data_IF_832251289282
#
_entry.id   IF_832251289282
#
_cell.length_a   1.000
_cell.length_b   1.000
_cell.length_c   1.000
_cell.angle_alpha   90.00
_cell.angle_beta   90.00
_cell.angle_gamma   90.00
#
_symmetry.space_group_name_H-M   'P 1'
#
loop_
_entity.id
_entity.type
_entity.pdbx_description
1 polymer ?
#
# COMPACT_ATOMS: atom_id res chain seq x y z
N UNK A 1 27.75 53.33 12.32
CA UNK A 1 27.47 51.81 13.05
C UNK A 1 25.97 51.54 12.91
N UNK A 2 25.33 50.82 11.55
CA UNK A 2 24.44 50.77 11.48
C UNK A 2 24.08 48.62 11.85
N UNK A 3 23.98 48.64 12.26
CA UNK A 3 23.48 46.94 12.71
C UNK A 3 22.25 46.60 11.69
N UNK A 4 22.83 45.56 10.68
CA UNK A 4 21.68 45.07 9.92
C UNK A 4 21.69 43.50 11.06
N UNK A 5 20.19 44.24 11.14
CA UNK A 5 19.49 43.05 11.56
C UNK A 5 19.36 42.11 10.91
N UNK A 6 20.06 40.12 11.30
CA UNK A 6 19.72 39.41 10.37
C UNK A 6 18.16 38.40 10.55
N UNK A 7 17.75 38.74 9.26
CA UNK A 7 16.35 38.18 9.25
C UNK A 7 16.81 36.54 9.20
N UNK A 8 15.98 35.29 10.22
CA UNK A 8 15.75 34.56 11.13
C UNK A 8 15.59 33.43 10.16
N UNK A 9 15.14 33.64 9.26
CA UNK A 9 14.71 32.35 8.18
C UNK A 9 16.22 31.88 7.42
N UNK A 10 17.34 31.90 7.80
CA UNK A 10 18.19 31.16 7.41
C UNK A 10 18.59 29.77 7.67
N UNK A 11 17.99 29.08 7.50
CA UNK A 11 18.43 27.64 7.59
C UNK A 11 19.21 27.09 8.51
N UNK A 12 18.07 26.72 9.46
CA UNK A 12 18.66 25.49 10.03
C UNK A 12 18.48 24.48 9.76
N UNK A 13 19.96 23.79 9.31
CA UNK A 13 20.09 22.65 9.29
C UNK A 13 19.62 21.52 8.81
N UNK A 14 18.31 21.60 7.74
CA UNK A 14 17.77 20.52 7.16
C UNK A 14 18.44 19.75 6.12
N UNK A 15 18.80 18.45 7.05
CA UNK A 15 19.86 17.70 5.64
C UNK A 15 18.94 17.51 4.79
N UNK A 16 19.26 17.88 3.39
CA UNK A 16 18.46 17.66 2.42
C UNK A 16 18.54 16.80 1.91
N UNK A 17 17.88 15.83 2.56
CA UNK A 17 17.80 14.17 2.24
C UNK A 17 16.74 14.06 0.21
N UNK A 18 17.21 14.20 -0.46
CA UNK A 18 17.20 14.25 -1.90
C UNK A 18 15.84 15.30 -2.12
N UNK A 19 15.38 15.08 -2.92
CA UNK A 19 13.95 15.98 -3.61
C UNK A 19 12.97 15.13 -3.37
N UNK A 20 11.85 16.29 -2.28
CA UNK A 20 10.59 16.07 -1.86
C UNK A 20 9.60 15.24 -3.40
N UNK A 21 9.58 16.26 -4.43
CA UNK A 21 8.93 16.38 -5.66
C UNK A 21 9.91 15.62 -6.55
N UNK A 22 9.14 14.50 -7.02
CA UNK A 22 10.41 13.95 -7.93
C UNK A 22 10.18 14.55 -9.59
N UNK A 23 8.74 15.62 -9.93
CA UNK A 23 9.16 16.39 -10.95
C UNK A 23 9.84 17.69 -10.81
N UNK A 24 10.38 17.97 -9.85
CA UNK A 24 11.68 19.31 -9.73
C UNK A 24 13.26 18.18 -9.82
N UNK A 25 12.81 16.80 -10.34
CA UNK A 25 13.83 16.51 -10.84
C UNK A 25 14.70 16.94 -12.46
N UNK A 26 16.28 17.17 -12.27
CA UNK A 26 16.84 17.67 -13.39
C UNK A 26 16.44 16.68 -14.33
N UNK A 27 16.85 15.62 -14.34
CA UNK A 27 17.16 14.23 -15.24
C UNK A 27 15.85 13.58 -14.61
N UNK A 28 14.93 12.94 -15.46
CA UNK A 28 14.10 11.84 -15.60
C UNK A 28 14.43 10.61 -16.02
N UNK A 29 15.62 9.84 -15.25
CA UNK A 29 15.74 8.79 -15.65
C UNK A 29 15.50 7.48 -14.27
N UNK A 30 15.21 6.45 -14.87
CA UNK A 30 15.04 5.43 -13.58
C UNK A 30 15.99 5.41 -12.84
N UNK A 31 17.07 5.51 -12.97
CA UNK A 31 18.42 5.29 -11.94
C UNK A 31 18.36 6.88 -11.34
N UNK A 32 17.90 7.53 -11.81
CA UNK A 32 17.62 9.08 -10.48
C UNK A 32 16.52 8.87 -10.31
N UNK A 33 15.86 8.48 -10.17
CA UNK A 33 14.31 8.50 -9.12
C UNK A 33 14.84 7.28 -7.78
N UNK A 34 15.36 5.95 -8.74
CA UNK A 34 15.71 5.09 -7.60
C UNK A 34 16.66 5.57 -6.56
N UNK A 35 18.22 6.50 -7.36
CA UNK A 35 18.93 7.13 -6.36
C UNK A 35 18.19 7.64 -5.45
N UNK A 36 16.98 9.00 -5.79
CA UNK A 36 16.92 9.71 -5.22
C UNK A 36 15.67 8.78 -4.10
N UNK A 37 14.63 8.43 -4.15
CA UNK A 37 14.16 7.08 -3.04
C UNK A 37 14.95 6.39 -2.45
N UNK A 38 16.32 5.82 -2.63
CA UNK A 38 17.42 5.56 -2.19
C UNK A 38 17.92 6.32 -0.97
N UNK A 39 18.14 7.65 -1.28
CA UNK A 39 18.87 8.55 -0.41
C UNK A 39 17.58 8.84 0.61
N UNK A 40 16.83 9.05 -0.04
CA UNK A 40 15.45 9.54 1.15
C UNK A 40 15.38 8.22 2.15
N UNK A 41 14.88 6.85 1.71
CA UNK A 41 15.12 5.96 2.47
C UNK A 41 15.83 5.92 3.53
N UNK A 42 17.24 6.20 3.13
CA UNK A 42 18.65 6.37 3.98
C UNK A 42 18.40 7.27 5.32
N UNK A 43 17.83 8.32 5.09
CA UNK A 43 17.66 9.28 6.12
C UNK A 43 16.41 9.49 6.73
N UNK A 44 15.43 7.94 6.66
CA UNK A 44 14.23 7.91 7.27
C UNK A 44 12.84 8.18 7.13
N UNK A 45 13.02 9.11 5.52
CA UNK A 45 11.77 9.72 4.74
C UNK A 45 11.39 8.55 3.69
N UNK A 46 10.20 7.74 4.17
CA UNK A 46 9.62 7.33 3.69
C UNK A 46 8.79 7.46 2.28
N UNK A 47 8.45 8.79 2.60
CA UNK A 47 6.93 9.53 1.86
C UNK A 47 7.94 10.26 0.65
N UNK A 48 7.45 10.23 -0.60
CA UNK A 48 7.94 11.53 -1.42
C UNK A 48 6.93 11.21 -3.00
N UNK A 49 6.98 13.00 -3.16
CA UNK A 49 5.85 12.81 -4.46
C UNK A 49 6.22 12.75 -5.75
N UNK A 50 5.49 12.72 -6.25
CA UNK A 50 5.49 12.79 -7.91
C UNK A 50 3.99 13.67 -8.53
N UNK A 51 4.61 14.57 -8.61
CA UNK A 51 2.80 15.80 -8.73
C UNK A 51 1.87 15.17 -7.76
N UNK A 52 0.92 14.93 -8.35
CA UNK A 52 -0.48 14.32 -7.16
C UNK A 52 -0.33 13.28 -6.43
N UNK A 53 0.39 12.17 -7.00
CA UNK A 53 1.00 11.20 -6.80
C UNK A 53 1.37 10.96 -5.44
N UNK A 54 1.90 10.33 -4.27
CA UNK A 54 1.93 10.05 -3.18
C UNK A 54 2.65 8.39 -3.34
N UNK A 55 4.06 8.50 -3.13
CA UNK A 55 5.02 7.23 -3.31
C UNK A 55 5.48 6.94 -1.62
N UNK A 56 5.14 5.94 -1.56
CA UNK A 56 4.96 5.72 0.03
C UNK A 56 6.41 4.12 0.04
N UNK A 57 7.56 4.05 0.17
CA UNK A 57 8.28 3.05 0.57
C UNK A 57 7.94 2.52 1.90
N UNK A 58 8.02 0.89 1.94
CA UNK A 58 7.53 0.42 3.13
C UNK A 58 9.00 0.22 4.09
N UNK A 59 9.06 0.68 5.16
CA UNK A 59 10.19 1.04 6.52
C UNK A 59 10.61 -0.63 7.00
N UNK A 60 9.72 -1.19 7.46
CA UNK A 60 9.68 -2.27 7.83
C UNK A 60 9.73 -2.86 9.54
N UNK A 61 10.25 -1.39 9.77
CA UNK A 61 10.04 -0.79 11.10
C UNK A 61 8.83 0.12 11.43
N UNK A 62 8.78 0.54 12.56
CA UNK A 62 7.79 1.59 13.12
C UNK A 62 8.09 2.82 13.58
N UNK A 63 8.20 3.77 12.71
CA UNK A 63 8.52 4.92 12.62
C UNK A 63 7.66 6.12 13.66
N UNK A 64 8.25 6.78 14.35
CA UNK A 64 7.76 7.63 15.84
C UNK A 64 7.02 8.44 14.70
N UNK A 65 7.10 9.37 13.94
CA UNK A 65 6.39 10.73 13.29
C UNK A 65 4.59 10.27 12.76
N UNK A 66 4.32 9.26 13.41
CA UNK A 66 3.06 8.87 13.30
C UNK A 66 2.05 8.72 14.40
N UNK A 67 2.20 10.13 14.94
CA UNK A 67 1.84 10.61 16.18
C UNK A 67 0.30 11.96 15.99
N UNK A 68 -0.62 11.82 16.97
CA UNK A 68 -1.23 12.77 16.84
C UNK A 68 -0.99 14.25 16.41
N UNK A 69 0.05 14.48 16.89
CA UNK A 69 0.94 15.72 16.68
C UNK A 69 1.52 15.63 15.42
N UNK A 70 1.66 15.01 14.53
CA UNK A 70 1.52 15.11 12.74
C UNK A 70 0.77 15.21 12.42
N UNK A 71 -0.73 14.73 12.79
CA UNK A 71 -2.23 15.24 12.75
C UNK A 71 -2.83 16.52 12.70
N UNK A 72 -2.17 17.36 13.41
CA UNK A 72 -2.44 18.12 13.76
C UNK A 72 -1.85 19.28 13.19
N UNK A 73 -0.04 19.20 12.73
CA UNK A 73 0.99 19.60 11.89
C UNK A 73 0.20 20.10 10.52
N UNK A 74 -0.62 18.93 10.07
CA UNK A 74 -1.22 19.10 8.97
C UNK A 74 -1.58 19.41 8.59
N UNK A 75 -3.05 19.68 9.72
CA UNK A 75 -4.25 19.87 9.69
C UNK A 75 -4.77 21.29 8.93
N UNK A 76 -5.10 21.43 7.75
CA UNK A 76 -5.17 22.97 7.02
C UNK A 76 -4.24 23.36 6.63
N UNK A 77 -2.90 23.28 6.75
CA UNK A 77 -2.07 23.33 6.08
C UNK A 77 -1.64 22.57 4.46
N UNK A 78 -1.34 23.58 3.77
CA UNK A 78 -0.73 23.50 2.37
C UNK A 78 0.06 22.22 2.25
N UNK A 79 -0.07 21.42 0.69
CA UNK A 79 0.75 20.39 0.20
C UNK A 79 2.15 20.69 0.44
N UNK A 80 2.28 21.88 -0.19
CA UNK A 80 3.97 22.20 -0.03
C UNK A 80 4.44 22.81 0.95
N UNK A 81 3.84 23.27 2.30
CA UNK A 81 4.36 23.81 3.53
C UNK A 81 5.23 22.86 4.04
N UNK A 82 4.43 21.63 3.98
CA UNK A 82 5.11 20.71 4.84
C UNK A 82 5.48 19.45 3.82
N UNK A 83 6.47 18.57 4.80
CA UNK A 83 7.16 17.71 3.84
C UNK A 83 6.13 16.63 3.29
N UNK A 84 6.69 15.83 2.46
CA UNK A 84 5.67 14.61 1.62
C UNK A 84 5.13 13.79 2.75
N UNK A 85 3.94 13.52 3.12
CA UNK A 85 2.74 12.72 4.20
C UNK A 85 1.71 12.43 3.78
N UNK A 86 1.59 11.05 4.21
CA UNK A 86 -0.01 10.74 3.75
C UNK A 86 -0.97 11.34 4.35
N UNK A 87 -0.74 12.33 5.53
CA UNK A 87 -1.66 13.55 6.29
C UNK A 87 -1.97 14.67 5.13
N UNK A 88 -0.80 14.90 4.33
CA UNK A 88 -1.26 15.80 3.24
C UNK A 88 -2.26 15.51 2.65
N UNK A 89 -1.98 14.54 1.88
CA UNK A 89 -2.67 13.96 1.05
C UNK A 89 -4.08 13.77 1.22
N UNK A 90 -4.66 13.42 2.61
CA UNK A 90 -5.68 13.12 3.52
C UNK A 90 -6.29 14.34 3.81
N UNK A 91 -5.68 15.41 4.26
CA UNK A 91 -6.27 16.77 4.37
C UNK A 91 -6.54 17.29 2.90
N UNK A 92 -5.49 17.68 2.43
CA UNK A 92 -6.18 17.95 1.17
C UNK A 92 -7.45 17.26 0.73
N UNK A 93 -7.57 15.84 0.37
CA UNK A 93 -8.71 15.07 0.01
C UNK A 93 -10.08 15.57 0.80
N UNK A 94 -10.23 15.47 1.94
CA UNK A 94 -11.12 15.66 3.02
C UNK A 94 -11.46 17.54 2.72
N UNK A 95 -10.62 18.29 2.27
CA UNK A 95 -10.58 19.86 2.08
C UNK A 95 -11.67 19.59 0.90
N UNK A 96 -10.95 19.16 -0.12
CA UNK A 96 -11.53 19.86 -1.46
C UNK A 96 -13.22 18.72 -1.78
N UNK A 97 -13.53 17.85 -0.57
CA UNK A 97 -14.79 16.85 -0.66
C UNK A 97 -15.73 18.43 0.35
N UNK A 98 -14.79 19.08 1.03
CA UNK A 98 -16.34 19.89 1.43
C UNK A 98 -16.46 20.98 1.10
N UNK A 99 -15.34 22.11 0.06
CA UNK A 99 -15.27 22.94 -0.36
C UNK A 99 -16.37 22.79 -1.77
N UNK A 100 -15.61 22.10 -2.49
CA UNK A 100 -16.01 21.58 -3.52
C UNK A 100 -17.57 20.81 -3.86
N UNK A 101 -17.91 19.97 -2.51
CA UNK A 101 -18.80 19.08 -2.60
C UNK A 101 -18.86 18.04 -3.68
N UNK A 102 -17.65 17.61 -3.89
CA UNK A 102 -17.37 16.74 -4.58
C UNK A 102 -16.98 15.13 -3.64
N UNK A 103 -17.57 13.84 -4.61
CA UNK A 103 -17.03 12.64 -4.13
C UNK A 103 -15.44 12.33 -4.31
N UNK A 104 -14.76 12.20 -2.61
CA UNK A 104 -13.42 11.81 -3.13
C UNK A 104 -12.75 10.59 -3.30
N UNK A 105 -11.73 10.07 -3.94
CA UNK A 105 -11.65 8.48 -4.06
C UNK A 105 -9.96 8.28 -4.13
N UNK A 106 -9.19 7.70 -2.91
CA UNK A 106 -8.02 7.38 -3.02
C UNK A 106 -7.47 5.97 -3.46
N UNK A 107 -6.98 5.52 -4.59
CA UNK A 107 -6.27 4.88 -4.57
C UNK A 107 -5.29 4.23 -4.22
N UNK A 108 -4.89 3.35 -3.63
CA UNK A 108 -3.76 2.79 -2.76
C UNK A 108 -3.40 1.28 -3.58
N UNK A 109 -2.69 1.54 -4.62
CA UNK A 109 -1.78 -0.07 -4.90
C UNK A 109 -0.11 0.30 -5.03
N UNK A 110 0.18 -1.24 -5.36
CA UNK A 110 1.63 -1.95 -4.72
C UNK A 110 1.84 -3.61 -5.00
N UNK A 111 2.81 -4.04 -4.29
CA UNK A 111 2.79 -5.39 -4.50
C UNK A 111 2.25 -5.59 -3.18
N UNK A 112 1.98 -6.84 -2.95
CA UNK A 112 1.57 -7.75 -1.57
C UNK A 112 2.57 -7.57 -0.37
N UNK A 113 2.36 -7.03 0.33
CA UNK A 113 3.38 -6.37 1.76
C UNK A 113 4.20 -4.98 1.47
N UNK A 114 3.60 -4.54 0.41
CA UNK A 114 4.21 -2.65 0.48
C UNK A 114 3.59 -1.73 1.20
N UNK A 115 2.88 -2.31 2.00
CA UNK A 115 2.20 -1.32 3.11
C UNK A 115 0.79 -0.96 2.64
N UNK A 116 0.29 -1.21 1.96
CA UNK A 116 -1.40 -0.52 1.65
C UNK A 116 -2.21 -0.71 2.90
N UNK A 117 -2.61 -1.97 3.46
CA UNK A 117 -3.44 -2.02 4.51
C UNK A 117 -3.20 -0.84 5.71
N UNK A 118 -1.61 -0.67 5.83
CA UNK A 118 -1.52 0.25 6.87
C UNK A 118 -1.47 1.61 6.63
N UNK A 119 -0.95 1.93 4.88
CA UNK A 119 -1.21 3.40 4.88
C UNK A 119 -3.39 3.56 4.63
N UNK A 120 -3.88 2.92 4.55
CA UNK A 120 -5.45 3.00 4.50
C UNK A 120 -5.81 3.02 6.20
N UNK A 121 -4.70 2.57 6.76
CA UNK A 121 -5.56 2.88 8.30
C UNK A 121 -5.10 4.49 8.63
N UNK A 122 -3.80 5.01 8.12
CA UNK A 122 -3.42 5.88 8.81
C UNK A 122 -4.66 7.37 8.26
N UNK A 123 -4.78 6.82 6.96
CA UNK A 123 -5.78 7.89 6.04
C UNK A 123 -7.41 7.66 6.97
N UNK A 124 -7.65 6.64 7.18
CA UNK A 124 -8.93 6.43 8.47
C UNK A 124 -8.49 7.24 9.52
N UNK A 125 -7.08 7.29 10.12
CA UNK A 125 -7.30 7.57 11.60
C UNK A 125 -7.29 9.18 11.59
N UNK A 126 -6.42 9.80 10.46
CA UNK A 126 -6.40 11.22 10.24
C UNK A 126 -7.85 11.91 9.91
N UNK A 127 -9.11 11.10 8.87
CA UNK A 127 -9.99 11.41 8.59
C UNK A 127 -10.88 11.53 10.24
N UNK A 128 -10.61 10.50 11.20
CA UNK A 128 -11.67 10.20 12.08
C UNK A 128 -11.02 11.43 13.11
N UNK A 129 -9.75 12.29 13.13
CA UNK A 129 -9.86 12.72 14.00
C UNK A 129 -10.40 14.28 13.74
N UNK A 130 -9.96 14.69 12.39
CA UNK A 130 -9.95 16.28 11.46
C UNK A 130 -11.59 16.05 11.53
N UNK A 131 -12.67 14.74 11.32
CA UNK A 131 -13.63 15.15 10.72
C UNK A 131 -14.93 15.63 12.11
N UNK A 132 -14.19 15.72 12.97
CA UNK A 132 -14.25 15.41 14.87
C UNK A 132 -16.14 14.97 15.16
N UNK A 133 -15.98 14.13 14.60
CA UNK A 133 -17.51 12.98 14.51
C UNK A 133 -17.09 12.26 15.60
N UNK A 134 -17.65 12.07 16.67
CA UNK A 134 -17.47 11.63 18.45
C UNK A 134 -17.60 10.24 17.78
N UNK A 135 -18.09 9.07 18.71
CA UNK A 135 -18.14 7.81 19.19
C UNK A 135 -18.62 6.92 17.58
N UNK A 136 -19.18 7.56 16.50
CA UNK A 136 -20.13 7.08 15.90
C UNK A 136 -18.24 6.87 14.89
N UNK A 137 -17.79 7.55 14.59
CA UNK A 137 -16.71 7.38 13.90
C UNK A 137 -15.32 6.81 14.14
N UNK A 138 -15.37 6.60 15.51
CA UNK A 138 -14.56 5.42 15.85
C UNK A 138 -15.25 4.29 16.02
N UNK A 139 -16.76 3.93 16.00
CA UNK A 139 -17.24 2.73 15.21
C UNK A 139 -16.75 2.48 14.41
N UNK A 140 -17.24 3.29 13.47
CA UNK A 140 -16.63 2.80 11.99
C UNK A 140 -15.46 2.31 11.88
N UNK A 141 -14.52 3.49 12.55
CA UNK A 141 -13.07 3.21 12.18
C UNK A 141 -13.06 1.59 12.73
N UNK A 142 -13.20 0.92 14.10
CA UNK A 142 -13.22 -0.36 14.63
C UNK A 142 -14.13 -1.20 14.43
N UNK A 143 -15.19 -1.15 13.72
CA UNK A 143 -15.67 -1.89 13.07
C UNK A 143 -14.85 -2.50 11.90
N UNK A 144 -14.23 -1.75 10.53
CA UNK A 144 -13.21 -1.61 9.70
C UNK A 144 -12.37 -2.45 10.42
N UNK A 145 -11.92 -1.87 11.15
CA UNK A 145 -10.19 -2.49 11.78
C UNK A 145 -10.27 -3.81 12.16
N UNK A 146 -11.52 -4.10 12.77
CA UNK A 146 -11.49 -5.63 13.31
C UNK A 146 -12.20 -6.48 12.08
N UNK A 147 -13.24 -5.75 10.80
CA UNK A 147 -13.43 -6.89 9.78
C UNK A 147 -11.91 -7.33 8.91
N UNK A 148 -10.77 -7.18 9.17
CA UNK A 148 -9.60 -7.19 8.95
C UNK A 148 -9.21 -8.37 8.86
N UNK A 149 -8.92 -9.02 10.25
CA UNK A 149 -9.17 -10.38 10.17
C UNK A 149 -9.74 -11.76 9.60
N UNK A 150 -10.90 -10.78 9.38
CA UNK A 150 -12.16 -11.97 8.35
C UNK A 150 -12.08 -11.58 7.44
N UNK A 151 -11.82 -10.69 6.84
CA UNK A 151 -11.28 -10.39 5.47
C UNK A 151 -10.48 -10.93 4.85
N UNK A 152 -9.13 -11.18 6.23
CA UNK A 152 -8.13 -11.81 5.81
C UNK A 152 -8.09 -13.35 5.58
N UNK A 153 -8.91 -13.96 6.61
CA UNK A 153 -9.10 -15.21 6.86
C UNK A 153 -9.84 -16.25 5.28
N UNK A 154 -11.18 -15.16 4.78
CA UNK A 154 -11.93 -15.45 3.51
C UNK A 154 -10.46 -15.12 2.26
N UNK A 155 -10.33 -14.13 2.20
CA UNK A 155 -9.76 -13.21 1.31
C UNK A 155 -8.39 -13.65 0.99
N UNK A 156 -7.36 -14.26 2.10
CA UNK A 156 -6.22 -14.45 1.62
C UNK A 156 -5.36 -15.56 1.65
N UNK A 157 -4.84 -16.23 0.38
CA UNK A 157 -4.17 -17.09 0.40
C UNK A 157 -2.32 -17.39 0.16
N UNK A 158 -1.65 -18.22 0.39
CA UNK A 158 -0.80 -18.70 0.16
C UNK A 158 0.09 -18.81 -1.25
N UNK A 159 0.43 -17.76 -1.89
CA UNK A 159 0.66 -17.76 -3.14
C UNK A 159 2.13 -18.43 -3.27
N UNK A 160 3.14 -18.31 -4.09
CA UNK A 160 4.13 -18.55 -4.39
C UNK A 160 5.11 -17.19 -3.92
N UNK A 161 4.75 -16.10 -3.94
CA UNK A 161 5.55 -14.77 -3.73
C UNK A 161 4.76 -14.28 -2.45
N UNK A 162 3.95 -14.75 -2.42
CA UNK A 162 3.63 -14.23 -0.54
C UNK A 162 2.92 -15.02 -0.01
N UNK A 163 3.01 -15.75 1.15
CA UNK A 163 2.41 -16.23 2.50
C UNK A 163 0.89 -15.67 2.63
N UNK A 164 0.78 -14.06 2.70
CA UNK A 164 -0.52 -13.65 2.84
C UNK A 164 -1.06 -12.60 1.73
N UNK A 165 -1.38 -13.11 0.58
CA UNK A 165 -1.82 -11.93 -0.14
C UNK A 165 -3.11 -12.48 -0.62
N UNK A 166 -3.45 -11.21 -0.63
CA UNK A 166 -4.81 -10.45 -0.65
C UNK A 166 -5.35 -10.81 -2.23
N UNK A 167 -6.59 -11.61 -2.44
CA UNK A 167 -7.04 -12.36 -3.78
C UNK A 167 -8.16 -11.05 -4.07
N UNK A 168 -8.41 -9.92 -3.61
CA UNK A 168 -9.86 -9.55 -3.59
C UNK A 168 -9.19 -8.31 -3.06
N UNK A 169 -9.74 -7.02 -4.07
CA UNK A 169 -9.89 -5.95 -3.77
C UNK A 169 -10.96 -5.08 -2.80
N UNK A 170 -9.94 -4.34 -1.80
CA UNK A 170 -11.16 -4.03 -0.67
C UNK A 170 -11.05 -2.78 -0.77
N UNK A 171 -12.80 -2.16 -0.90
CA UNK A 171 -13.24 -0.37 -1.08
C UNK A 171 -13.79 -0.08 0.00
N UNK A 172 -13.37 0.95 0.29
CA UNK A 172 -13.92 1.04 1.85
C UNK A 172 -14.41 2.25 1.54
N UNK A 173 -15.87 2.91 1.57
CA UNK A 173 -16.46 3.96 1.70
C UNK A 173 -16.78 4.74 3.12
N UNK A 174 -17.13 6.01 3.41
CA UNK A 174 -17.25 6.79 4.44
C UNK A 174 -17.55 7.82 3.55
N UNK A 175 -18.92 7.62 4.44
CA UNK A 175 -19.90 8.83 3.63
C UNK A 175 -20.12 10.31 4.87
N UNK A 176 -19.71 11.28 4.16
CA UNK A 176 -19.96 12.46 5.05
C UNK A 176 -21.72 13.05 4.71
N UNK A 177 -22.18 13.77 5.72
CA UNK A 177 -23.20 14.87 5.59
C UNK A 177 -22.33 15.50 5.05
N UNK A 178 -23.44 17.00 4.52
CA UNK A 178 -22.93 17.97 4.10
C UNK A 178 -22.44 18.94 5.03
N UNK A 179 -22.41 19.00 6.43
CA UNK A 179 -21.87 19.30 7.67
C UNK A 179 -20.57 19.12 7.48
N UNK A 180 -19.88 18.02 6.95
CA UNK A 180 -18.59 17.60 7.26
C UNK A 180 -18.64 15.92 8.61
N UNK A 181 -19.96 15.95 8.89
CA UNK A 181 -19.88 14.73 9.80
C UNK A 181 -20.35 13.86 9.24
N UNK A 182 -19.65 12.43 9.66
CA UNK A 182 -19.55 11.07 9.19
C UNK A 182 -20.97 10.37 8.86
N UNK A 183 -22.25 10.12 8.41
CA UNK A 183 -23.29 9.66 8.61
C UNK A 183 -22.68 7.68 8.98
N UNK A 184 -22.12 7.46 7.71
CA UNK A 184 -21.65 5.89 8.13
C UNK A 184 -20.81 5.83 6.83
N UNK A 185 -20.62 4.32 6.67
CA UNK A 185 -19.25 4.00 6.23
C UNK A 185 -19.92 2.64 5.58
N UNK A 186 -19.27 2.00 4.50
CA UNK A 186 -19.61 0.92 3.56
C UNK A 186 -18.50 0.22 3.10
N UNK A 187 -18.32 -1.19 2.99
CA UNK A 187 -17.10 -1.80 2.65
C UNK A 187 -17.65 -2.75 1.47
N UNK A 188 -17.03 -2.56 0.43
CA UNK A 188 -17.62 -3.25 -0.93
C UNK A 188 -15.93 -4.77 -1.06
N UNK A 189 -15.97 -5.43 -1.39
CA UNK A 189 -15.43 -6.47 -1.85
C UNK A 189 -15.64 -6.86 -3.35
N UNK A 190 -14.22 -6.35 -3.90
CA UNK A 190 -14.02 -6.53 -5.84
C UNK A 190 -13.38 -7.52 -5.65
N UNK A 191 -13.32 -8.71 -7.00
CA UNK A 191 -12.48 -9.09 -8.10
C UNK A 191 -11.70 -10.20 -7.01
N UNK A 192 -12.72 -11.12 -6.47
CA UNK A 192 -12.30 -12.01 -5.02
C UNK A 192 -12.23 -13.66 -6.56
N UNK A 193 -10.92 -13.75 -6.08
CA UNK A 193 -9.97 -15.03 -7.04
C UNK A 193 -11.23 -16.13 -6.79
N UNK A 194 -12.28 -16.31 -6.87
CA UNK A 194 -13.37 -17.54 -6.99
C UNK A 194 -12.77 -18.68 -7.44
N UNK A 195 -11.72 -18.99 -8.34
CA UNK A 195 -11.42 -20.22 -9.18
C UNK A 195 -10.47 -20.95 -8.14
N UNK A 196 -9.59 -20.05 -7.13
CA UNK A 196 -8.78 -20.40 -6.29
C UNK A 196 -9.66 -21.59 -4.99
N UNK A 197 -10.90 -21.61 -5.11
CA UNK A 197 -11.44 -22.38 -4.27
C UNK A 197 -11.85 -23.85 -4.88
N UNK A 198 -11.54 -24.13 -6.37
CA UNK A 198 -11.54 -25.30 -7.03
C UNK A 198 -10.45 -26.04 -7.14
N UNK A 199 -9.30 -25.02 -8.02
CA UNK A 199 -7.83 -25.64 -8.41
C UNK A 199 -6.90 -24.30 -7.77
N UNK A 200 -5.89 -25.19 -7.23
CA UNK A 200 -4.92 -24.42 -6.78
C UNK A 200 -3.18 -24.58 -7.61
N UNK A 201 -2.65 -23.79 -8.05
CA UNK A 201 -1.40 -23.99 -8.45
C UNK A 201 -0.28 -25.10 -7.33
N UNK A 202 0.52 -25.86 -8.08
CA UNK A 202 1.55 -26.32 -7.10
C UNK A 202 2.24 -25.10 -6.21
N UNK A 203 2.43 -25.52 -5.06
CA UNK A 203 2.92 -24.75 -4.16
C UNK A 203 2.26 -23.49 -3.22
N UNK A 204 1.09 -23.12 -4.11
CA UNK A 204 0.11 -22.46 -3.68
C UNK A 204 -1.13 -23.28 -2.77
N UNK A 205 -1.97 -21.94 -2.04
CA UNK A 205 -2.68 -23.07 -0.76
C UNK A 205 -4.00 -21.91 -0.91
N UNK A 206 -5.07 -22.87 -0.68
CA UNK A 206 -6.98 -22.17 -0.79
C UNK A 206 -6.75 -20.88 0.37
N UNK A 207 -8.04 -20.71 0.27
CA UNK A 207 -7.81 -19.72 1.35
C UNK A 207 -7.60 -20.27 2.73
N UNK A 208 -7.41 -19.26 3.75
CA UNK A 208 -6.73 -19.39 4.72
C UNK A 208 -7.79 -19.71 5.68
N UNK A 209 -8.92 -19.47 5.68
CA UNK A 209 -10.82 -19.82 5.88
C UNK A 209 -10.58 -21.65 6.42
N UNK A 210 -10.38 -22.26 5.55
CA UNK A 210 -10.07 -23.30 4.98
C UNK A 210 -9.40 -24.39 6.08
N UNK A 211 -8.46 -23.62 6.26
CA UNK A 211 -7.03 -24.38 6.93
C UNK A 211 -7.49 -23.80 8.74
N UNK A 212 -7.89 -22.92 8.78
CA UNK A 212 -7.97 -22.56 10.24
C UNK A 212 -9.27 -23.35 10.43
N UNK A 213 -10.40 -23.33 9.96
CA UNK A 213 -11.58 -24.51 10.42
C UNK A 213 -11.16 -25.42 10.12
N UNK A 214 -10.61 -26.46 9.70
CA UNK A 214 -10.12 -27.39 9.37
C UNK A 214 -8.70 -28.46 10.20
N UNK A 215 -8.09 -26.99 10.68
CA UNK A 215 -6.90 -27.41 11.23
C UNK A 215 -7.15 -26.82 12.95
N UNK A 216 -8.28 -25.87 13.39
CA UNK A 216 -8.78 -26.16 15.04
C UNK A 216 -8.97 -27.32 15.51
N UNK A 217 -8.17 -27.79 16.51
CA UNK A 217 -8.46 -29.07 17.31
C UNK A 217 -8.91 -28.55 18.42
N UNK A 218 -10.83 -28.92 18.94
CA UNK A 218 -10.99 -28.41 20.04
C UNK A 218 -10.55 -28.07 21.16
N UNK A 219 -10.46 -26.72 21.35
CA UNK A 219 -11.38 -25.91 22.96
C UNK A 219 -10.46 -26.90 24.44
N UNK A 220 -8.62 -26.76 23.87
CA UNK A 220 -8.30 -27.57 25.20
C UNK A 220 -6.77 -26.69 25.08
N UNK A 221 -6.71 -25.66 24.98
CA UNK A 221 -5.57 -25.45 25.17
C UNK A 221 -5.67 -23.35 24.92
N UNK A 222 -6.28 -22.38 25.38
CA UNK A 222 -5.95 -21.28 25.58
C UNK A 222 -5.13 -20.98 26.63
N UNK A 223 -3.77 -20.82 26.66
CA UNK A 223 -2.87 -20.04 27.55
C UNK A 223 -1.91 -20.07 26.67
N UNK A 224 -0.98 -19.07 26.46
CA UNK A 224 0.33 -18.76 25.92
C UNK A 224 -0.05 -18.67 24.23
N UNK A 225 0.26 -17.28 23.57
CA UNK A 225 0.11 -16.44 22.20
C UNK A 225 1.64 -17.15 21.89
N UNK A 226 1.55 -17.92 20.48
CA UNK A 226 2.11 -17.35 19.53
C UNK A 226 1.87 -17.93 17.97
N UNK A 227 1.69 -17.12 17.18
CA UNK A 227 1.82 -17.24 15.78
C UNK A 227 2.39 -17.73 14.97
N UNK A 228 2.14 -19.16 14.98
CA UNK A 228 3.02 -20.06 14.26
C UNK A 228 2.55 -21.15 13.12
N UNK A 229 1.57 -21.14 12.39
CA UNK A 229 1.04 -22.17 11.69
C UNK A 229 1.03 -21.30 10.30
N UNK A 230 1.84 -20.87 10.16
CA UNK A 230 2.01 -19.94 9.05
C UNK A 230 3.44 -21.01 8.41
N UNK A 231 4.30 -21.58 8.99
CA UNK A 231 5.39 -22.28 9.20
C UNK A 231 5.81 -23.64 9.21
N UNK A 232 4.75 -24.39 8.71
CA UNK A 232 5.55 -25.99 8.02
C UNK A 232 5.17 -26.22 6.77
N UNK A 233 5.85 -25.88 5.72
CA UNK A 233 6.03 -27.38 4.79
C UNK A 233 6.76 -26.63 3.66
N UNK A 234 7.75 -26.37 3.48
CA UNK A 234 8.65 -26.84 2.09
C UNK A 234 7.87 -27.15 1.41
N UNK A 235 7.69 -26.70 0.21
CA UNK A 235 7.51 -26.77 -0.85
C UNK A 235 9.02 -28.28 -1.69
N UNK A 236 7.82 -29.59 -1.31
CA UNK A 236 9.16 -29.94 -2.38
C UNK A 236 9.67 -29.57 -4.05
N UNK A 237 10.92 -29.06 -3.98
CA UNK A 237 10.92 -28.78 -5.50
C UNK A 237 10.95 -30.16 -6.25
N UNK A 238 10.30 -29.91 -7.69
CA UNK A 238 10.28 -30.76 -8.63
C UNK A 238 11.48 -31.37 -8.87
N UNK A 239 11.59 -32.94 -8.31
CA UNK A 239 12.93 -33.90 -8.69
C UNK A 239 13.82 -33.64 -10.18
N UNK A 240 14.37 -32.90 -10.36
CA UNK A 240 15.13 -32.62 -11.46
C UNK A 240 15.85 -34.10 -12.04
N UNK A 241 15.03 -34.52 -13.22
CA UNK A 241 15.58 -36.18 -13.37
C UNK A 241 17.27 -36.23 -13.28
N UNK A 242 18.25 -37.10 -12.85
CA UNK A 242 19.22 -37.97 -12.15
C UNK A 242 20.40 -36.88 -13.60
N UNK A 243 21.37 -36.20 -12.86
CA UNK A 243 22.87 -36.26 -13.66
C UNK A 243 23.18 -34.88 -13.67
N UNK A 244 23.84 -34.08 -12.64
CA UNK A 244 25.26 -33.24 -13.37
C UNK A 244 25.99 -32.71 -11.92
N UNK A 245 26.73 -32.66 -11.39
CA UNK A 245 27.13 -32.19 -10.48
C UNK A 245 27.53 -30.77 -10.20
N UNK A 246 27.15 -30.05 -8.67
CA UNK A 246 27.34 -28.75 -8.27
C UNK A 246 28.51 -28.19 -8.70
N UNK A 247 29.09 -27.16 -8.90
CA UNK A 247 29.93 -26.57 -9.08
C UNK A 247 29.45 -25.16 -9.33
N UNK A 248 30.60 -24.29 -8.73
CA UNK A 248 30.70 -22.80 -8.56
C UNK A 248 29.31 -21.72 -8.83
N UNK A 249 29.66 -20.77 -7.23
CA UNK A 249 29.19 -19.21 -7.46
C UNK A 249 29.87 -19.25 -8.24
N UNK A 250 29.97 -17.89 -9.38
CA UNK A 250 29.88 -16.38 -9.43
C UNK A 250 29.46 -15.40 -9.98
N UNK A 251 29.68 -14.40 -10.06
CA UNK A 251 28.81 -12.72 -10.26
C UNK A 251 28.87 -13.11 -11.92
N UNK A 252 27.64 -12.08 -12.07
CA UNK A 252 27.95 -11.18 -13.18
C UNK A 252 26.58 -10.87 -14.27
N UNK A 253 26.14 -9.62 -13.94
CA UNK A 253 25.60 -8.94 -15.41
C UNK A 253 24.16 -9.03 -16.10
N UNK A 254 23.66 -8.00 -15.74
CA UNK A 254 22.89 -6.90 -16.59
C UNK A 254 22.19 -7.49 -18.16
N UNK A 255 21.01 -7.71 -17.98
CA UNK A 255 20.03 -6.53 -18.94
C UNK A 255 19.01 -7.27 -18.87
N UNK A 256 17.64 -6.26 -18.90
CA UNK A 256 16.09 -6.33 -18.68
C UNK A 256 15.57 -6.48 -19.89
N UNK A 257 15.03 -7.94 -20.79
CA UNK A 257 14.26 -8.09 -21.75
C UNK A 257 13.01 -7.31 -21.83
N UNK A 258 12.69 -6.49 -22.41
CA UNK A 258 11.52 -5.96 -22.54
C UNK A 258 10.47 -6.81 -24.10
N UNK A 259 9.48 -7.60 -23.22
CA UNK A 259 9.05 -7.98 -24.49
C UNK A 259 7.49 -7.76 -25.06
N UNK A 260 8.00 -7.04 -26.02
CA UNK A 260 6.65 -6.25 -27.22
C UNK A 260 6.07 -8.11 -28.22
N UNK A 261 4.71 -8.18 -27.70
CA UNK A 261 4.01 -8.80 -28.89
C UNK A 261 3.65 -8.45 -29.90
N UNK A 262 3.89 -8.67 -31.10
CA UNK A 262 3.64 -8.41 -32.38
C UNK A 262 2.37 -8.95 -32.88
N UNK A 263 1.38 -8.30 -33.37
CA UNK A 263 0.02 -8.47 -34.07
C UNK A 263 0.49 -10.06 -35.38
N UNK A 264 0.17 -10.85 -36.01
CA UNK A 264 -0.02 -10.66 -37.06
C UNK A 264 -1.30 -10.82 -38.10
N UNK A 265 -1.67 -9.70 -38.88
CA UNK A 265 -2.64 -9.51 -39.76
C UNK A 265 -3.04 -11.13 -40.75
N UNK A 266 -4.05 -11.32 -41.03
CA UNK A 266 -4.86 -12.52 -42.16
C UNK A 266 -5.63 -11.53 -42.85
N UNK A 267 -5.27 -10.91 -43.77
CA UNK A 267 -6.08 -10.88 -45.12
C UNK A 267 -6.95 -11.93 -45.72
N UNK A 268 -8.41 -11.23 -46.00
CA UNK A 268 -9.40 -11.65 -47.28
C UNK A 268 -9.70 -13.03 -47.70
N UNK A 269 -11.09 -12.60 -48.55
CA UNK A 269 -11.14 -11.89 -49.20
C UNK A 269 -13.02 -11.51 -48.99
N UNK A 270 -13.82 -10.48 -49.81
CA UNK A 270 -14.43 -10.36 -50.93
C UNK A 270 -16.02 -10.94 -50.80
N UNK A 271 -16.65 -9.77 -51.26
CA UNK A 271 -18.30 -9.98 -51.62
C UNK A 271 -19.25 -9.06 -50.58
N UNK A 272 -19.80 -7.97 -51.42
CA UNK A 272 -20.33 -8.28 -52.71
C UNK A 272 -22.43 -8.11 -52.25
N UNK A 273 -22.49 -7.37 -52.49
CA UNK A 273 -24.24 -6.70 -53.03
C UNK A 273 -25.28 -7.88 -52.02
N UNK A 274 -26.15 -7.29 -51.41
CA UNK A 274 -27.84 -6.63 -51.61
C UNK A 274 -27.94 -6.39 -50.73
#
# INVERSE_FOLDING_TARGET
MGSKERFHWQSHNVKQSGVDDMVLLSKISEEAIVENLKKRFMDDFIFTYIGPVLISVNPFKQMPYFTEREIELYQGAAQYENPPHIYALTDNMYRNMLIDGENQCVIISGESGAGKTVAAKYIMGYISKVSGGGEKVQHVKDIILQSNPLLEAFGNAKTVRNNNSSRFGKYFEIQFSRGGEPDGGKISNFLLEKSRVVSQNECERNFHIYYQVWGWPGASSLQGGTRSWLTTAPCPLPAHPRGIPRAAAEFGHHEPGLLLLPEPDRHLPGGGHR
#
